data_IF_632061903163
#
_entry.id   IF_632061903163
#
_cell.length_a   1.000
_cell.length_b   1.000
_cell.length_c   1.000
_cell.angle_alpha   90.00
_cell.angle_beta   90.00
_cell.angle_gamma   90.00
#
_symmetry.space_group_name_H-M   'P 1'
#
loop_
_entity.id
_entity.type
_entity.pdbx_description
1 polymer ?
#
# COMPACT_ATOMS: atom_id res chain seq x y z
N UNK A 1 17.26 16.29 44.83
CA UNK A 1 16.17 16.68 43.99
C UNK A 1 17.02 16.08 42.62
N UNK A 2 18.21 15.63 43.06
CA UNK A 2 18.98 15.09 41.56
C UNK A 2 18.91 13.16 41.42
N UNK A 3 18.92 12.85 42.95
CA UNK A 3 18.28 11.14 42.79
C UNK A 3 16.67 11.01 42.25
N UNK A 4 15.56 11.46 42.46
CA UNK A 4 14.64 11.12 41.94
C UNK A 4 14.30 11.33 40.36
N UNK A 5 15.16 12.47 39.92
CA UNK A 5 15.13 12.41 38.27
C UNK A 5 15.78 11.19 37.62
N UNK A 6 17.18 10.85 38.35
CA UNK A 6 17.76 9.68 37.87
C UNK A 6 16.94 8.23 37.82
N UNK A 7 16.36 8.28 38.66
CA UNK A 7 15.64 6.75 39.18
C UNK A 7 14.17 6.88 38.20
N UNK A 8 13.81 8.36 38.11
CA UNK A 8 12.60 8.19 37.18
C UNK A 8 13.06 7.37 35.98
N UNK A 9 14.17 8.41 35.38
CA UNK A 9 15.01 8.15 33.98
C UNK A 9 15.11 6.41 34.04
N UNK A 10 15.66 5.98 34.80
CA UNK A 10 16.09 4.35 34.89
C UNK A 10 14.90 3.57 35.26
N UNK A 11 13.58 3.39 35.79
CA UNK A 11 12.41 3.23 35.02
C UNK A 11 11.80 3.65 33.82
N UNK A 12 11.72 4.69 33.22
CA UNK A 12 11.53 4.99 31.94
C UNK A 12 12.22 4.05 30.96
N UNK A 13 13.57 3.98 31.12
CA UNK A 13 14.22 2.98 30.27
C UNK A 13 13.82 1.74 30.36
N UNK A 14 13.87 1.49 31.66
CA UNK A 14 13.41 -0.03 31.70
C UNK A 14 12.28 -0.93 31.54
N UNK A 15 11.54 0.19 31.21
CA UNK A 15 10.00 0.05 30.85
C UNK A 15 9.63 -0.07 29.16
N UNK A 16 10.95 0.90 28.52
CA UNK A 16 10.69 1.09 27.30
C UNK A 16 11.77 -0.49 26.27
N UNK A 17 12.57 -0.39 27.58
CA UNK A 17 13.79 -1.72 26.59
C UNK A 17 13.18 -2.93 26.59
N UNK A 18 11.84 -3.46 26.41
CA UNK A 18 11.62 -5.10 26.00
C UNK A 18 10.82 -4.49 24.81
N UNK A 19 10.49 -2.88 24.56
CA UNK A 19 9.73 -2.69 23.03
C UNK A 19 11.11 -2.22 22.34
N UNK A 20 12.05 -1.53 22.56
CA UNK A 20 13.44 -1.40 21.82
C UNK A 20 14.59 -2.24 21.73
N UNK A 21 14.48 -3.35 22.74
CA UNK A 21 15.07 -4.96 21.88
C UNK A 21 14.69 -5.58 21.26
N UNK A 22 13.21 -5.65 21.34
CA UNK A 22 12.30 -6.37 19.96
C UNK A 22 12.68 -5.64 18.39
N UNK A 23 12.35 -4.27 18.65
CA UNK A 23 12.99 -3.55 17.61
C UNK A 23 14.12 -3.59 16.59
N UNK A 24 15.08 -3.79 18.06
CA UNK A 24 17.01 -4.07 17.74
C UNK A 24 16.71 -4.97 17.14
N UNK A 25 16.60 -6.48 17.80
CA UNK A 25 16.30 -7.50 16.93
C UNK A 25 15.72 -7.60 15.58
N UNK A 26 14.86 -7.56 15.79
CA UNK A 26 13.58 -7.54 14.22
C UNK A 26 13.34 -6.71 13.19
N UNK A 27 13.99 -5.64 13.54
CA UNK A 27 13.79 -4.63 12.63
C UNK A 27 15.47 -3.92 11.85
N UNK A 28 16.26 -3.61 13.22
CA UNK A 28 17.11 -2.47 12.59
C UNK A 28 18.32 -3.33 12.33
N UNK A 29 18.64 -4.94 13.28
CA UNK A 29 19.85 -5.42 12.77
C UNK A 29 19.35 -5.86 11.25
N UNK A 30 18.57 -7.25 10.78
CA UNK A 30 18.27 -7.23 9.79
C UNK A 30 17.43 -6.15 8.60
N UNK A 31 17.79 -5.00 8.91
CA UNK A 31 17.71 -4.05 8.10
C UNK A 31 19.59 -3.71 7.44
N UNK A 32 19.74 -3.19 8.14
CA UNK A 32 21.49 -3.47 8.15
C UNK A 32 22.13 -4.25 7.73
N UNK A 33 21.76 -5.70 7.79
CA UNK A 33 22.64 -7.02 7.55
C UNK A 33 21.67 -7.20 5.91
N UNK A 34 20.48 -6.42 5.52
CA UNK A 34 20.23 -6.30 4.08
C UNK A 34 20.99 -5.43 3.39
N UNK A 35 21.27 -4.72 4.02
CA UNK A 35 22.53 -3.74 3.07
C UNK A 35 23.70 -4.18 3.10
N UNK A 36 24.12 -4.91 3.95
CA UNK A 36 25.20 -6.05 3.93
C UNK A 36 24.98 -6.57 2.86
N UNK A 37 24.20 -7.35 2.96
CA UNK A 37 23.80 -8.37 1.80
C UNK A 37 23.88 -7.52 0.70
N UNK A 38 23.61 -6.88 0.47
CA UNK A 38 23.23 -6.09 -0.98
C UNK A 38 24.81 -5.81 -1.48
N UNK A 39 26.00 -6.41 -1.05
CA UNK A 39 27.31 -5.89 -1.60
C UNK A 39 27.71 -7.17 -1.75
N UNK A 40 26.77 -8.38 -1.00
CA UNK A 40 27.52 -9.87 -1.30
C UNK A 40 26.73 -10.78 -2.05
N UNK A 41 27.50 -11.51 -2.42
CA UNK A 41 27.09 -12.89 -2.87
C UNK A 41 26.85 -14.16 -1.97
N UNK A 42 26.03 -14.50 -1.70
CA UNK A 42 25.57 -15.64 -1.27
C UNK A 42 25.82 -17.03 -1.55
N UNK A 43 26.45 -18.21 -1.46
CA UNK A 43 26.73 -19.41 -2.12
C UNK A 43 25.77 -20.22 -1.22
N UNK A 44 25.21 -21.35 -2.31
CA UNK A 44 23.96 -22.60 -2.15
C UNK A 44 24.36 -22.71 -0.97
N UNK A 45 25.40 -23.22 -0.30
CA UNK A 45 26.10 -24.10 0.70
C UNK A 45 26.72 -22.79 1.64
N UNK A 46 26.36 -21.57 2.05
CA UNK A 46 26.20 -20.58 3.28
C UNK A 46 27.61 -19.92 2.68
N UNK A 47 28.15 -19.26 2.95
CA UNK A 47 29.59 -18.05 2.44
C UNK A 47 29.04 -16.89 1.95
N UNK A 48 29.53 -16.16 2.32
CA UNK A 48 29.31 -14.57 1.47
C UNK A 48 30.62 -13.65 0.93
N UNK A 49 30.90 -13.46 0.17
CA UNK A 49 31.53 -13.23 -0.65
C UNK A 49 31.36 -11.61 -1.07
N UNK A 50 32.53 -10.87 -0.73
CA UNK A 50 32.25 -9.49 -1.04
C UNK A 50 31.90 -8.89 -2.45
N UNK A 51 31.25 -8.58 -2.79
CA UNK A 51 31.24 -8.07 -4.63
C UNK A 51 31.37 -6.79 -4.89
N UNK A 52 30.75 -5.92 -4.07
CA UNK A 52 30.54 -4.67 -3.92
C UNK A 52 29.55 -4.12 -4.84
N UNK A 53 29.65 -3.26 -5.91
CA UNK A 53 27.92 -2.92 -6.58
C UNK A 53 28.06 -4.18 -8.06
N UNK A 54 28.12 -5.01 -7.51
CA UNK A 54 27.81 -5.73 -9.09
C UNK A 54 26.62 -6.17 -8.75
N UNK A 55 26.24 -6.60 -7.95
CA UNK A 55 24.41 -7.12 -7.56
C UNK A 55 23.86 -5.95 -8.16
N UNK A 56 23.73 -4.69 -8.10
CA UNK A 56 23.85 -3.11 -8.60
C UNK A 56 23.63 -3.15 -10.01
N UNK A 57 25.08 -3.62 -10.44
CA UNK A 57 25.24 -2.92 -12.01
C UNK A 57 24.25 -4.16 -12.84
N UNK A 58 24.35 -5.50 -12.47
CA UNK A 58 23.70 -6.53 -12.73
C UNK A 58 22.00 -5.83 -13.07
N UNK A 59 21.14 -5.40 -12.03
CA UNK A 59 20.22 -4.91 -11.85
C UNK A 59 19.62 -4.00 -12.79
N UNK A 60 20.47 -2.79 -13.13
CA UNK A 60 20.75 -1.86 -13.96
C UNK A 60 20.75 -2.33 -15.83
N UNK A 61 20.67 -3.56 -15.86
CA UNK A 61 20.98 -4.59 -17.08
C UNK A 61 19.51 -4.99 -17.27
N UNK A 62 18.99 -5.70 -16.34
CA UNK A 62 17.85 -6.48 -16.12
C UNK A 62 16.63 -5.90 -16.31
N UNK A 63 16.45 -6.54 -17.61
CA UNK A 63 14.84 -6.38 -17.99
C UNK A 63 13.85 -6.84 -17.35
N UNK A 64 13.68 -7.70 -16.58
CA UNK A 64 13.03 -7.86 -15.86
C UNK A 64 12.27 -6.92 -14.62
N UNK A 65 13.99 -6.63 -14.11
CA UNK A 65 13.52 -5.22 -12.68
C UNK A 65 13.17 -4.13 -13.51
N UNK A 66 13.07 -3.18 -14.70
CA UNK A 66 12.86 -2.32 -15.51
C UNK A 66 11.86 -2.93 -15.35
N UNK A 67 10.92 -3.65 -16.15
CA UNK A 67 10.02 -4.50 -15.98
C UNK A 67 8.68 -4.37 -14.88
N UNK A 68 8.78 -4.86 -13.82
CA UNK A 68 8.83 -4.88 -12.67
C UNK A 68 8.52 -3.16 -11.74
N UNK A 69 9.57 -2.61 -12.02
CA UNK A 69 9.78 -1.46 -11.83
C UNK A 69 8.26 -0.61 -11.84
N UNK A 70 8.09 -0.44 -13.65
CA UNK A 70 7.18 0.04 -14.36
C UNK A 70 6.04 -0.48 -13.56
N UNK A 71 5.79 -1.80 -13.63
CA UNK A 71 4.67 -2.23 -13.00
C UNK A 71 4.63 -1.64 -11.76
N UNK A 72 5.19 -1.50 -10.71
CA UNK A 72 5.12 -1.41 -9.61
C UNK A 72 4.37 0.49 -9.53
N UNK A 73 5.17 1.12 -10.44
CA UNK A 73 4.55 2.54 -10.77
C UNK A 73 3.36 2.42 -11.13
N UNK A 74 2.88 1.63 -12.31
CA UNK A 74 1.76 1.08 -12.43
C UNK A 74 0.37 1.29 -11.56
N UNK A 75 0.95 0.41 -10.41
CA UNK A 75 -0.19 -0.24 -9.43
C UNK A 75 -0.31 1.40 -8.59
N UNK A 76 1.03 2.13 -8.24
CA UNK A 76 0.75 3.44 -7.39
C UNK A 76 0.18 4.59 -8.01
N UNK A 77 0.35 4.55 -9.30
CA UNK A 77 -0.62 5.67 -9.87
C UNK A 77 -2.20 5.13 -10.20
N UNK A 78 -2.43 4.60 -10.20
CA UNK A 78 -3.67 3.86 -10.26
C UNK A 78 -4.34 3.62 -9.10
N UNK A 79 -3.65 2.67 -8.60
CA UNK A 79 -4.73 2.26 -6.86
C UNK A 79 -4.67 3.79 -5.96
N UNK A 80 -3.38 3.86 -5.79
CA UNK A 80 -3.20 5.18 -4.66
C UNK A 80 -4.00 6.84 -4.90
N UNK A 81 -4.66 7.16 -5.94
CA UNK A 81 -5.70 8.08 -6.37
C UNK A 81 -6.56 7.77 -6.06
N UNK A 82 -7.45 6.73 -6.98
CA UNK A 82 -8.64 6.02 -7.35
C UNK A 82 -9.00 5.28 -5.56
N UNK A 83 -7.76 4.89 -4.84
CA UNK A 83 -8.47 4.02 -3.52
C UNK A 83 -8.58 5.36 -2.45
N UNK A 84 -7.76 6.86 -2.70
CA UNK A 84 -8.32 7.44 -1.60
C UNK A 84 -9.35 8.31 -2.30
N UNK A 85 -9.48 8.79 -3.31
CA UNK A 85 -10.78 9.32 -3.87
C UNK A 85 -12.34 8.28 -3.80
N UNK A 86 -12.08 7.15 -3.73
CA UNK A 86 -13.14 6.41 -3.46
C UNK A 86 -13.32 6.40 -1.73
N UNK A 87 -12.12 6.12 -1.05
CA UNK A 87 -12.28 6.30 0.35
C UNK A 87 -13.08 7.68 0.86
N UNK A 88 -12.40 8.48 0.32
CA UNK A 88 -12.92 10.00 0.67
C UNK A 88 -14.04 10.22 0.44
N UNK A 89 -14.79 10.00 -0.64
CA UNK A 89 -16.38 9.81 -1.28
C UNK A 89 -17.10 8.75 -0.50
N UNK A 90 -16.95 7.86 0.44
CA UNK A 90 -17.29 6.90 1.12
C UNK A 90 -17.61 7.51 2.90
N UNK A 91 -16.22 8.61 3.00
CA UNK A 91 -16.22 9.18 4.99
C UNK A 91 -17.20 9.89 4.45
N UNK A 92 -17.04 10.75 3.29
CA UNK A 92 -18.03 11.85 3.48
C UNK A 92 -20.01 11.60 3.21
N UNK A 93 -19.96 10.62 2.62
CA UNK A 93 -22.01 9.75 2.47
C UNK A 93 -21.58 8.99 4.20
N UNK A 94 -20.80 8.83 4.97
CA UNK A 94 -20.99 8.26 5.91
C UNK A 94 -20.87 9.10 6.81
N UNK A 95 -20.61 10.37 6.81
CA UNK A 95 -20.35 11.29 7.53
C UNK A 95 -21.71 12.03 7.81
N UNK A 96 -22.67 11.57 7.00
CA UNK A 96 -24.24 12.27 6.88
C UNK A 96 -24.77 11.43 7.76
N UNK A 97 -26.32 11.93 8.14
CA UNK A 97 -27.12 11.21 8.97
C UNK A 97 -27.90 10.19 8.33
N UNK A 98 -27.02 8.72 8.05
CA UNK A 98 -27.55 7.63 7.48
C UNK A 98 -27.99 6.66 8.34
N UNK A 99 -29.30 6.15 7.89
CA UNK A 99 -29.94 4.55 8.85
C UNK A 99 -28.45 3.61 9.12
N UNK A 100 -28.27 2.90 9.40
CA UNK A 100 -27.44 1.77 9.72
C UNK A 100 -26.08 2.10 9.46
N UNK A 101 -25.73 3.45 10.13
CA UNK A 101 -24.49 4.31 9.69
C UNK A 101 -23.24 2.75 9.98
N UNK A 102 -23.36 2.11 11.40
CA UNK A 102 -22.24 1.09 11.98
C UNK A 102 -22.42 0.12 11.08
N UNK A 103 -23.83 -0.62 10.41
CA UNK A 103 -23.40 -1.22 9.45
C UNK A 103 -22.29 -1.53 8.45
N UNK A 104 -23.09 -0.45 7.42
CA UNK A 104 -22.03 0.17 6.45
C UNK A 104 -20.45 0.27 6.99
N UNK A 105 -20.04 0.79 7.79
CA UNK A 105 -18.43 0.81 8.59
C UNK A 105 -18.11 -0.51 8.60
N UNK A 106 -18.73 -1.71 9.10
CA UNK A 106 -18.45 -3.08 9.33
C UNK A 106 -18.56 -3.80 8.29
N UNK A 107 -19.59 -3.08 6.70
CA UNK A 107 -19.09 -4.02 5.40
C UNK A 107 -17.85 -3.60 5.17
N UNK A 108 -17.52 -2.51 4.89
CA UNK A 108 -16.36 -1.67 4.08
C UNK A 108 -15.25 -2.14 5.00
N UNK A 109 -15.32 -2.34 5.98
CA UNK A 109 -14.26 -2.66 6.71
C UNK A 109 -13.30 -4.25 7.17
N UNK A 110 -14.50 -5.08 6.99
CA UNK A 110 -14.92 -6.45 6.69
C UNK A 110 -13.30 -6.76 5.46
N UNK A 111 -13.15 -6.35 4.67
CA UNK A 111 -11.59 -6.63 3.58
C UNK A 111 -10.50 -6.55 4.44
N UNK A 112 -10.28 -5.56 5.28
CA UNK A 112 -9.42 -4.83 6.21
C UNK A 112 -8.78 -6.49 7.50
N UNK A 113 -9.65 -6.67 7.63
CA UNK A 113 -9.42 -7.98 8.64
C UNK A 113 -9.19 -9.54 8.14
N UNK A 114 -9.55 -9.07 6.25
CA UNK A 114 -9.49 -10.48 5.75
C UNK A 114 -8.12 -10.64 5.23
N UNK A 115 -7.69 -11.74 5.49
CA UNK A 115 -6.76 -12.93 5.04
C UNK A 115 -5.75 -12.34 3.34
N UNK A 116 -4.96 -11.93 3.02
CA UNK A 116 -5.01 -12.02 1.21
C UNK A 116 -4.84 -13.11 1.05
N UNK A 117 -4.46 -14.05 1.20
CA UNK A 117 -4.66 -15.59 1.23
C UNK A 117 -6.48 -15.96 0.83
N UNK A 118 -7.27 -15.48 1.77
CA UNK A 118 -8.24 -15.85 1.91
C UNK A 118 -8.86 -14.75 0.64
N UNK A 119 -8.87 -13.58 0.70
CA UNK A 119 -9.16 -12.38 -0.39
C UNK A 119 -8.94 -13.12 -2.26
N UNK A 120 -7.27 -13.39 -1.52
CA UNK A 120 -7.53 -13.85 -3.27
C UNK A 120 -7.86 -14.76 -3.97
N UNK A 121 -8.18 -16.41 -2.70
CA UNK A 121 -8.81 -17.33 -3.43
C UNK A 121 -10.41 -16.68 -3.72
N UNK A 122 -10.96 -15.77 -2.71
CA UNK A 122 -12.29 -15.20 -3.54
C UNK A 122 -12.34 -14.49 -4.57
N UNK A 123 -10.99 -13.76 -4.80
CA UNK A 123 -11.22 -12.37 -6.24
C UNK A 123 -10.86 -13.35 -7.16
N UNK A 124 -10.22 -14.55 -6.95
CA UNK A 124 -9.95 -15.84 -8.25
C UNK A 124 -11.04 -16.45 -8.65
N UNK A 125 -11.78 -17.05 -7.96
CA UNK A 125 -13.44 -17.35 -8.17
C UNK A 125 -13.92 -16.40 -8.86
N UNK A 126 -14.36 -14.89 -8.40
CA UNK A 126 -14.82 -14.07 -9.03
C UNK A 126 -14.18 -13.65 -10.41
N UNK A 127 -12.94 -13.83 -10.88
CA UNK A 127 -12.48 -13.73 -11.94
C UNK A 127 -12.10 -14.69 -12.86
N UNK A 128 -12.74 -15.82 -12.26
CA UNK A 128 -12.70 -17.28 -13.41
C UNK A 128 -13.18 -16.57 -14.72
N UNK A 129 -12.34 -17.44 -15.65
CA UNK A 129 -13.59 -17.26 -16.86
C UNK A 129 -14.33 -17.88 -17.24
N UNK A 130 -14.39 -18.98 -16.82
CA UNK A 130 -15.67 -20.06 -17.30
C UNK A 130 -16.93 -19.85 -16.53
N UNK A 131 -16.64 -19.62 -14.95
CA UNK A 131 -17.81 -20.00 -14.04
C UNK A 131 -17.88 -18.51 -12.88
N UNK A 132 -16.93 -17.86 -13.02
CA UNK A 132 -16.54 -16.29 -12.37
C UNK A 132 -17.82 -15.62 -12.22
N UNK A 133 -18.47 -14.95 -11.94
CA UNK A 133 -19.22 -14.17 -11.42
C UNK A 133 -19.27 -12.84 -12.02
N UNK A 134 -18.03 -12.24 -12.85
CA UNK A 134 -17.82 -11.25 -13.10
C UNK A 134 -18.23 -11.41 -14.50
N UNK A 135 -17.61 -12.69 -15.39
CA UNK A 135 -17.96 -12.87 -17.00
C UNK A 135 -19.72 -13.19 -16.86
N UNK A 136 -20.06 -13.62 -16.15
CA UNK A 136 -21.64 -14.10 -15.76
C UNK A 136 -21.94 -13.08 -16.15
N UNK A 137 -22.00 -11.56 -15.29
CA UNK A 137 -22.72 -10.55 -15.69
C UNK A 137 -22.69 -9.77 -16.31
N UNK A 138 -21.14 -9.74 -17.04
CA UNK A 138 -20.79 -9.13 -18.50
C UNK A 138 -21.05 -9.62 -19.50
N UNK A 139 -21.49 -11.44 -19.42
CA UNK A 139 -22.06 -12.04 -20.67
C UNK A 139 -23.75 -11.59 -20.88
N UNK A 140 -24.68 -10.69 -19.67
CA UNK A 140 -26.04 -10.23 -19.49
C UNK A 140 -25.88 -8.58 -20.80
N UNK A 141 -25.15 -8.50 -20.75
CA UNK A 141 -24.58 -7.11 -21.68
C UNK A 141 -23.59 -7.57 -22.98
N UNK A 142 -23.65 -8.96 -23.35
CA UNK A 142 -23.08 -9.37 -24.83
C UNK A 142 -21.97 -9.22 -24.89
N UNK A 143 -21.03 -9.21 -23.75
CA UNK A 143 -19.47 -9.63 -23.50
C UNK A 143 -18.77 -11.16 -23.58
N UNK A 144 -18.09 -10.81 -24.42
CA UNK A 144 -17.10 -12.43 -24.17
C UNK A 144 -16.39 -12.68 -23.12
N UNK A 145 -16.28 -13.43 -22.46
CA UNK A 145 -15.78 -14.31 -21.85
C UNK A 145 -14.12 -13.86 -21.32
N UNK A 146 -14.50 -12.81 -20.20
CA UNK A 146 -12.35 -12.24 -20.37
C UNK A 146 -11.58 -13.55 -19.17
N UNK A 147 -10.43 -13.65 -20.02
CA UNK A 147 -9.29 -14.10 -19.13
C UNK A 147 -8.72 -13.28 -18.32
N UNK A 148 -8.96 -12.66 -16.70
CA UNK A 148 -9.08 -11.28 -16.78
C UNK A 148 -7.11 -11.51 -16.28
N UNK A 149 -7.09 -12.74 -15.07
CA UNK A 149 -5.94 -12.65 -14.18
C UNK A 149 -4.76 -13.52 -15.41
N UNK A 150 -4.70 -14.35 -16.87
CA UNK A 150 -4.46 -14.77 -17.75
C UNK A 150 -3.84 -14.27 -18.85
N UNK A 151 -4.49 -13.12 -18.90
CA UNK A 151 -4.39 -11.53 -19.96
C UNK A 151 -3.48 -10.50 -19.56
N UNK A 152 -1.82 -10.15 -20.55
CA UNK A 152 -1.24 -9.44 -19.98
C UNK A 152 -1.50 -8.14 -19.50
N UNK A 153 -2.95 -8.12 -20.79
CA UNK A 153 -3.69 -6.28 -20.41
C UNK A 153 -4.25 -6.23 -19.70
N UNK A 154 -4.95 -7.02 -19.01
CA UNK A 154 -6.07 -7.03 -17.57
C UNK A 154 -5.29 -7.51 -16.65
N UNK A 155 -4.16 -8.10 -16.21
CA UNK A 155 -4.04 -8.54 -15.23
C UNK A 155 -3.78 -7.95 -14.06
N UNK A 156 -2.77 -7.17 -14.44
CA UNK A 156 -2.73 -6.04 -13.61
C UNK A 156 -4.00 -4.76 -12.91
N UNK A 157 -4.76 -4.41 -13.72
CA UNK A 157 -6.19 -3.81 -13.42
C UNK A 157 -7.00 -4.97 -12.44
N UNK A 158 -6.66 -6.44 -13.05
CA UNK A 158 -7.43 -6.51 -12.12
C UNK A 158 -7.15 -7.29 -10.30
N UNK A 159 -5.54 -7.06 -10.52
CA UNK A 159 -4.97 -6.99 -9.19
C UNK A 159 -5.17 -5.37 -8.17
N UNK A 160 -5.07 -4.36 -9.25
CA UNK A 160 -5.40 -3.04 -8.30
C UNK A 160 -7.01 -2.81 -8.03
N UNK A 161 -7.68 -3.30 -8.71
CA UNK A 161 -9.38 -3.57 -8.52
C UNK A 161 -9.42 -4.19 -7.02
N UNK A 162 -8.47 -5.38 -6.32
CA UNK A 162 -8.77 -5.76 -5.27
C UNK A 162 -7.80 -5.06 -4.48
N UNK A 163 -6.45 -4.81 -4.93
CA UNK A 163 -6.19 -3.51 -3.67
C UNK A 163 -6.86 -2.98 -3.09
N UNK A 164 -7.71 -1.96 -4.08
CA UNK A 164 -8.30 -1.02 -3.82
C UNK A 164 -9.25 -0.97 -3.21
N UNK A 165 -9.79 -2.61 -3.10
CA UNK A 165 -11.22 -2.72 -1.94
C UNK A 165 -10.35 -3.39 -0.55
N UNK A 166 -9.47 -3.72 -0.82
CA UNK A 166 -8.78 -4.29 0.44
C UNK A 166 -8.37 -2.94 1.11
N UNK A 167 -8.23 -1.77 0.82
CA UNK A 167 -7.66 -0.19 1.69
C UNK A 167 -8.90 0.50 1.84
N UNK A 168 -9.91 0.37 0.88
CA UNK A 168 -11.24 1.51 1.33
C UNK A 168 -11.63 1.36 2.47
N UNK A 169 -12.01 0.50 3.52
CA UNK A 169 -12.14 0.62 4.51
C UNK A 169 -11.21 0.99 5.55
N UNK A 170 -10.25 0.63 5.45
CA UNK A 170 -8.92 1.23 6.68
C UNK A 170 -9.01 3.09 5.97
N UNK A 171 -8.53 3.29 4.85
CA UNK A 171 -8.96 5.09 4.45
C UNK A 171 -9.81 5.40 4.91
N UNK A 172 -11.10 4.90 4.47
CA UNK A 172 -12.26 5.48 4.87
C UNK A 172 -12.47 5.85 6.53
N UNK A 173 -11.98 4.91 6.94
CA UNK A 173 -12.00 5.10 8.41
C UNK A 173 -11.31 6.20 9.36
N UNK A 174 -9.80 6.27 8.44
CA UNK A 174 -9.12 7.38 9.00
C UNK A 174 -9.74 9.14 8.35
N UNK A 175 -10.26 9.10 7.40
CA UNK A 175 -10.39 9.82 6.53
C UNK A 175 -12.12 10.79 7.28
N UNK A 176 -12.81 9.70 7.65
CA UNK A 176 -14.17 9.96 8.88
C UNK A 176 -13.79 10.69 9.67
N UNK A 177 -12.54 9.86 10.83
CA UNK A 177 -12.31 10.82 12.30
C UNK A 177 -11.86 11.93 11.51
N UNK A 178 -11.20 12.36 10.70
CA UNK A 178 -10.78 13.83 9.86
C UNK A 178 -11.90 14.68 9.99
N UNK A 179 -13.14 14.22 9.02
CA UNK A 179 -13.88 14.52 8.98
C UNK A 179 -14.94 14.98 10.04
N UNK A 180 -14.79 14.31 11.17
CA UNK A 180 -15.50 14.41 12.20
C UNK A 180 -14.71 15.54 13.24
N UNK A 181 -13.45 16.24 12.99
CA UNK A 181 -11.95 17.06 13.77
C UNK A 181 -13.20 18.64 13.12
N UNK A 182 -13.86 18.58 12.39
CA UNK A 182 -13.87 19.79 11.50
C UNK A 182 -15.17 20.37 11.84
N UNK A 183 -14.90 21.81 12.83
CA UNK A 183 -16.12 22.19 13.75
C UNK A 183 -17.80 22.43 12.61
N UNK A 184 -18.54 22.16 13.21
CA UNK A 184 -19.33 22.49 12.63
C UNK A 184 -20.14 23.73 12.01
N UNK A 185 -19.87 25.16 12.87
CA UNK A 185 -19.88 26.07 12.89
C UNK A 185 -19.74 26.63 11.34
N UNK A 186 -18.38 26.03 10.70
CA UNK A 186 -17.97 26.41 9.48
C UNK A 186 -18.90 25.90 8.28
N UNK A 187 -19.94 24.68 8.80
CA UNK A 187 -21.19 24.55 7.54
C UNK A 187 -22.05 25.34 7.65
N UNK A 188 -22.56 25.58 8.85
CA UNK A 188 -23.32 26.71 9.77
C UNK A 188 -23.40 27.78 9.08
N UNK A 189 -22.39 28.56 8.79
CA UNK A 189 -22.12 30.14 8.63
C UNK A 189 -22.19 29.74 7.03
N UNK A 190 -21.72 28.83 6.53
CA UNK A 190 -21.51 28.55 4.54
C UNK A 190 -23.32 28.64 4.32
N UNK A 191 -23.96 28.15 5.35
CA UNK A 191 -25.66 27.72 4.94
C UNK A 191 -26.39 28.89 4.95
N UNK A 192 -25.80 29.44 5.75
CA UNK A 192 -26.28 31.04 5.61
C UNK A 192 -26.28 31.85 4.92
N UNK A 193 -24.53 31.55 4.26
CA UNK A 193 -24.36 32.66 2.82
C UNK A 193 -24.87 32.08 1.60
N UNK A 194 -25.72 30.82 1.48
CA UNK A 194 -26.06 30.31 0.39
C UNK A 194 -25.08 28.64 -0.35
N UNK A 195 -24.06 28.66 0.41
CA UNK A 195 -23.16 27.55 -0.38
C UNK A 195 -24.22 26.19 -0.24
N UNK A 196 -23.68 25.96 -1.86
CA UNK A 196 -24.34 24.22 -1.59
C UNK A 196 -23.83 23.51 -1.16
N UNK A 197 -23.78 22.24 -0.84
CA UNK A 197 -23.57 21.58 -0.52
C UNK A 197 -21.91 20.88 -1.20
N UNK A 198 -21.80 20.81 -2.44
CA UNK A 198 -20.71 20.62 -3.09
C UNK A 198 -19.95 21.69 -3.08
N UNK A 199 -19.89 23.25 -2.86
CA UNK A 199 -19.01 24.32 -2.60
C UNK A 199 -18.27 24.07 -1.65
N UNK A 200 -19.33 23.38 -0.27
CA UNK A 200 -19.00 23.29 1.33
C UNK A 200 -17.81 22.21 0.77
N UNK A 201 -18.56 21.44 0.07
CA UNK A 201 -17.19 20.12 -0.44
C UNK A 201 -15.88 21.06 -0.31
N UNK A 202 -16.06 21.59 -1.69
CA UNK A 202 -14.14 22.07 -1.90
C UNK A 202 -13.50 23.05 -1.44
N UNK A 203 -14.71 23.69 -0.83
CA UNK A 203 -13.66 24.85 -0.15
C UNK A 203 -13.61 24.91 1.68
N UNK A 204 -14.34 23.97 2.47
CA UNK A 204 -14.16 23.68 3.49
C UNK A 204 -13.93 22.42 3.75
N UNK A 205 -14.46 21.32 3.61
CA UNK A 205 -14.63 19.81 3.80
C UNK A 205 -12.99 19.21 2.98
N UNK A 206 -12.84 19.71 1.91
CA UNK A 206 -11.89 19.58 1.29
C UNK A 206 -10.40 19.61 1.91
N UNK A 207 -10.13 21.02 1.88
CA UNK A 207 -9.10 21.86 2.49
C UNK A 207 -9.08 21.39 4.14
N UNK A 208 -9.76 21.20 4.90
CA UNK A 208 -9.53 21.12 6.26
C UNK A 208 -9.29 19.60 6.30
N UNK A 209 -9.71 18.55 5.81
CA UNK A 209 -9.48 17.58 5.31
C UNK A 209 -7.65 17.11 4.49
N UNK A 210 -7.47 17.98 4.83
CA UNK A 210 -5.75 17.57 3.81
C UNK A 210 -4.72 16.98 4.64
N UNK A 211 -4.39 17.50 6.26
CA UNK A 211 -4.36 16.84 6.92
C UNK A 211 -3.95 15.49 6.90
N UNK A 212 -5.01 14.74 7.05
CA UNK A 212 -5.89 13.45 7.02
C UNK A 212 -5.52 12.53 5.54
N UNK A 213 -5.56 13.09 4.18
CA UNK A 213 -5.66 13.10 3.05
C UNK A 213 -3.93 12.91 3.04
N UNK A 214 -3.41 13.37 3.25
CA UNK A 214 -1.78 13.39 3.38
C UNK A 214 -0.81 12.52 4.17
N UNK A 215 -1.86 12.04 4.99
CA UNK A 215 -1.68 11.01 6.18
C UNK A 215 -1.91 9.46 5.73
N UNK A 216 -3.23 9.76 4.77
CA UNK A 216 -3.38 8.27 4.17
C UNK A 216 -3.05 7.96 2.71
N UNK A 217 -2.63 8.90 2.04
CA UNK A 217 -1.74 9.22 0.83
C UNK A 217 -0.56 8.48 1.37
N UNK A 218 0.36 9.07 2.22
CA UNK A 218 1.55 8.62 2.70
C UNK A 218 1.57 6.80 2.98
N UNK A 219 0.49 6.40 3.59
CA UNK A 219 0.40 4.99 3.99
C UNK A 219 -0.15 4.15 2.45
N UNK A 220 -0.70 5.06 2.19
CA UNK A 220 -1.47 4.02 0.83
C UNK A 220 -0.21 3.85 -0.01
N UNK A 221 0.51 5.26 -0.37
CA UNK A 221 1.73 4.92 -1.50
C UNK A 221 2.83 4.02 -0.77
N UNK A 222 3.09 4.09 0.48
CA UNK A 222 4.27 3.15 0.79
C UNK A 222 3.55 1.75 0.86
N UNK A 223 3.05 1.12 0.72
CA UNK A 223 1.97 -0.28 1.25
C UNK A 223 1.71 -0.84 -0.54
N UNK A 224 1.48 0.49 -1.16
CA UNK A 224 0.94 0.26 -2.56
C UNK A 224 2.41 -0.54 -3.49
N UNK A 225 3.77 0.44 -3.18
CA UNK A 225 5.17 0.03 -3.43
C UNK A 225 5.35 -0.67 -3.12
N UNK A 226 5.30 -1.51 -1.61
CA UNK A 226 5.17 -3.21 -1.23
C UNK A 226 4.22 -4.25 -1.31
N UNK A 227 3.36 -4.00 -2.90
CA UNK A 227 2.66 -4.97 -3.09
C UNK A 227 3.47 -6.49 -3.44
N UNK A 228 2.63 -7.14 -2.47
CA UNK A 228 3.24 -8.78 -2.64
C UNK A 228 2.42 -9.56 -3.06
N UNK A 229 1.67 -9.53 -1.69
CA UNK A 229 0.85 -10.75 -1.09
C UNK A 229 -0.10 -11.24 -2.62
N UNK A 230 -1.29 -10.39 -2.45
CA UNK A 230 -2.31 -10.28 -3.46
C UNK A 230 -2.22 -10.40 -4.38
N UNK A 231 -0.88 -10.35 -5.24
CA UNK A 231 -0.32 -10.91 -6.96
C UNK A 231 0.46 -11.89 -6.90
N UNK A 232 1.08 -12.20 -5.73
CA UNK A 232 0.91 -14.09 -4.91
C UNK A 232 0.38 -14.69 -5.51
N UNK A 233 -0.86 -14.65 -4.71
CA UNK A 233 -2.02 -15.52 -4.35
C UNK A 233 -3.08 -15.43 -5.61
N UNK A 234 -3.05 -14.37 -6.47
CA UNK A 234 -3.74 -13.98 -7.66
C UNK A 234 -3.32 -14.84 -9.04
N UNK A 235 -2.43 -14.11 -9.48
CA UNK A 235 -1.75 -14.21 -10.70
C UNK A 235 -0.70 -15.62 -10.75
N UNK A 236 -0.84 -16.37 -11.57
CA UNK A 236 0.00 -17.85 -11.75
C UNK A 236 1.13 -17.11 -12.51
N UNK A 237 2.02 -17.78 -11.27
CA UNK A 237 3.34 -17.95 -12.03
C UNK A 237 3.93 -18.45 -13.52
N UNK A 238 3.12 -19.25 -13.70
CA UNK A 238 3.15 -19.98 -15.04
C UNK A 238 2.65 -19.38 -16.27
N UNK A 239 1.82 -18.17 -16.09
CA UNK A 239 1.09 -17.45 -16.77
C UNK A 239 1.78 -16.27 -17.26
N UNK A 240 1.85 -16.22 -18.85
CA UNK A 240 1.80 -15.13 -19.36
C UNK A 240 1.77 -13.86 -19.39
N UNK A 241 1.02 -13.51 -18.18
CA UNK A 241 0.23 -12.04 -17.74
C UNK A 241 1.38 -11.85 -16.66
N UNK A 242 2.15 -13.08 -16.07
CA UNK A 242 2.86 -12.94 -15.03
C UNK A 242 4.22 -11.37 -15.07
N UNK A 243 4.48 -11.71 -16.26
CA UNK A 243 5.63 -10.35 -16.29
C UNK A 243 5.07 -8.61 -16.20
N UNK A 244 3.65 -8.73 -16.64
CA UNK A 244 3.12 -8.08 -16.95
C UNK A 244 2.13 -7.38 -15.07
N UNK A 245 2.25 -8.35 -14.25
CA UNK A 245 1.96 -7.99 -13.24
C UNK A 245 2.85 -8.02 -11.72
N UNK A 246 4.25 -8.42 -12.21
CA UNK A 246 4.81 -8.66 -10.73
C UNK A 246 5.53 -7.24 -10.99
N UNK A 247 5.30 -7.20 -9.11
CA UNK A 247 6.09 -6.20 -8.98
C UNK A 247 7.47 -6.08 -8.06
N UNK A 248 8.33 -5.18 -8.10
CA UNK A 248 9.80 -5.24 -7.45
C UNK A 248 10.16 -6.54 -6.45
N UNK A 249 8.61 -6.41 -5.00
CA UNK A 249 8.66 -7.05 -4.04
C UNK A 249 8.20 -8.14 -4.43
N UNK A 250 7.70 -8.68 -5.36
CA UNK A 250 7.43 -10.19 -6.17
C UNK A 250 8.74 -10.37 -6.81
N UNK A 251 9.35 -9.74 -7.40
CA UNK A 251 10.74 -10.15 -8.16
C UNK A 251 11.47 -10.92 -7.08
N UNK A 252 12.16 -9.86 -6.03
CA UNK A 252 12.38 -9.85 -4.82
C UNK A 252 12.52 -11.44 -3.64
N UNK A 253 11.28 -11.18 -4.12
CA UNK A 253 10.49 -12.98 -3.43
C UNK A 253 10.89 -14.13 -4.38
N UNK A 254 10.82 -13.70 -5.63
CA UNK A 254 11.65 -14.42 -6.21
C UNK A 254 12.89 -15.20 -6.27
N UNK A 255 13.73 -13.83 -6.54
CA UNK A 255 15.66 -14.01 -6.12
C UNK A 255 15.88 -14.78 -5.04
N UNK A 256 15.19 -13.92 -4.06
CA UNK A 256 15.61 -14.72 -2.46
C UNK A 256 15.17 -16.04 -2.27
N UNK A 257 13.72 -16.60 -2.66
CA UNK A 257 13.67 -17.61 -2.23
C UNK A 257 13.41 -18.68 -3.56
N UNK A 258 12.88 -18.55 -4.34
CA UNK A 258 13.08 -19.45 -5.26
C UNK A 258 14.81 -20.05 -6.34
N UNK A 259 15.29 -18.69 -6.29
CA UNK A 259 16.40 -18.79 -7.21
C UNK A 259 17.59 -18.50 -5.92
N UNK A 260 17.37 -18.29 -4.93
CA UNK A 260 18.35 -18.71 -3.71
C UNK A 260 19.65 -17.35 -4.12
N UNK A 261 19.22 -16.33 -5.11
CA UNK A 261 20.44 -15.23 -4.92
C UNK A 261 20.26 -14.48 -4.18
N UNK A 262 20.24 -14.33 -2.57
CA UNK A 262 19.92 -13.21 -1.35
C UNK A 262 21.05 -12.28 -1.93
N UNK A 263 21.78 -12.19 -2.15
CA UNK A 263 22.76 -10.85 -2.84
C UNK A 263 21.53 -10.26 -3.32
N UNK A 264 21.52 -10.63 -4.80
CA UNK A 264 20.85 -9.96 -6.05
C UNK A 264 19.99 -9.69 -5.26
N UNK A 265 18.87 -10.39 -4.51
CA UNK A 265 17.65 -9.70 -3.49
C UNK A 265 17.69 -8.65 -2.74
N UNK A 266 18.75 -8.89 -1.80
CA UNK A 266 18.88 -7.46 -0.85
C UNK A 266 19.12 -6.29 -1.60
N UNK A 267 19.78 -6.17 -2.30
CA UNK A 267 19.96 -4.87 -3.38
C UNK A 267 18.78 -4.55 -4.00
N UNK A 268 17.58 -5.05 -4.75
CA UNK A 268 16.76 -5.06 -5.02
C UNK A 268 15.51 -4.26 -4.33
N UNK A 269 15.86 -4.92 -2.82
CA UNK A 269 14.75 -4.33 -1.27
C UNK A 269 16.20 -2.91 -1.32
N UNK A 270 16.96 -2.79 -1.06
CA UNK A 270 17.32 -1.54 -0.81
C UNK A 270 17.38 -1.05 -2.09
N UNK A 271 16.92 -0.52 -3.42
CA UNK A 271 16.87 0.31 -4.55
C UNK A 271 15.35 0.61 -4.29
N UNK A 272 14.26 -0.57 -3.78
CA UNK A 272 13.34 -0.05 -3.70
C UNK A 272 12.88 1.00 -2.59
N UNK A 273 13.58 0.56 -1.55
CA UNK A 273 13.81 1.42 0.11
C UNK A 273 14.36 2.52 -0.21
N UNK A 274 14.98 3.14 -1.24
CA UNK A 274 15.73 4.42 -1.41
C UNK A 274 14.32 5.09 -2.44
N UNK A 275 13.68 4.60 -3.16
CA UNK A 275 12.29 4.88 -4.70
C UNK A 275 11.80 5.32 -3.29
N UNK A 276 11.01 4.60 -2.15
CA UNK A 276 10.17 4.52 -1.15
C UNK A 276 10.56 5.91 -0.33
N UNK A 277 11.76 5.75 -0.17
CA UNK A 277 12.03 7.43 0.71
C UNK A 277 11.93 8.50 0.02
N UNK A 278 12.55 8.72 -1.75
CA UNK A 278 12.95 9.85 -2.21
C UNK A 278 11.38 10.47 -2.43
N UNK A 279 10.39 8.92 -2.66
CA UNK A 279 9.16 10.04 -3.32
C UNK A 279 8.37 10.23 -1.54
N UNK A 280 8.28 9.80 -0.44
CA UNK A 280 7.77 10.04 0.88
C UNK A 280 8.52 11.41 1.09
N UNK A 281 9.96 11.80 1.19
CA UNK A 281 10.75 12.87 1.29
C UNK A 281 10.21 14.17 0.15
N UNK A 282 9.66 13.60 -0.98
CA UNK A 282 9.12 14.72 -1.95
C UNK A 282 7.76 15.41 -1.50
N UNK A 283 6.84 13.87 -1.22
CA UNK A 283 5.76 14.63 -0.57
C UNK A 283 5.46 15.27 0.50
N UNK A 284 6.51 15.11 1.66
CA UNK A 284 7.03 16.25 2.50
C UNK A 284 7.06 17.21 2.43
N UNK A 285 8.17 17.31 1.78
CA UNK A 285 8.09 18.71 0.98
C UNK A 285 6.85 19.55 -0.18
N UNK A 286 5.98 19.00 -0.64
CA UNK A 286 4.76 19.38 -1.63
C UNK A 286 3.86 19.37 -0.03
N UNK A 287 4.07 18.69 0.94
CA UNK A 287 2.86 18.85 2.12
C UNK A 287 2.91 20.68 2.48
N UNK A 288 3.97 20.98 2.48
CA UNK A 288 4.22 22.85 3.05
C UNK A 288 3.24 23.54 2.21
N UNK A 289 2.87 23.22 0.99
CA UNK A 289 2.19 24.30 0.04
C UNK A 289 1.12 23.38 0.04
N UNK A 290 0.22 22.46 -0.11
CA UNK A 290 -0.90 21.91 -0.01
C UNK A 290 -1.33 21.67 1.24
N UNK A 291 -1.10 21.36 2.56
CA UNK A 291 -1.53 21.00 3.85
C UNK A 291 -2.26 22.65 4.48
N UNK A 292 -3.39 22.36 4.72
CA UNK A 292 -3.70 23.74 5.88
C UNK A 292 -4.12 22.95 7.17
N UNK A 293 -2.87 23.62 8.08
CA UNK A 293 -3.42 23.18 9.63
C UNK A 293 -3.93 24.59 10.02
#
# INVERSE_FOLDING_TARGET
MKNKKTEQAFWGYLLIMPVFLGLMIFYIIPFFQNFYFSFTEIGIFGGSTWVGLDNYKKIFVDKEFWQSLKNTFKYVIIAVPLGISISTVLAVLLNTKIKFKGLFRTIYFLPVIAMASASGAVWKWIYNKDFGILNFCLSFFGFEHISWLNNPTTSLYAVVVVMIWMKIGYNMIILLAGLQSIPKSLYEAAKIDGASEIRQFFFITLPLLTPSLFFVGIMTLISTFQVFDIIYMMVNKYSIAINESTSVVSLFYRYAFEFNEKGYASALAAILFFIIIMITLLQFHIKKKWVHE
#
